data_IF_332993337648
#
_entry.id   IF_332993337648
#
_cell.length_a   1.000
_cell.length_b   1.000
_cell.length_c   1.000
_cell.angle_alpha   90.00
_cell.angle_beta   90.00
_cell.angle_gamma   90.00
#
_symmetry.space_group_name_H-M   'P 1'
#
loop_
_entity.id
_entity.type
_entity.pdbx_description
1 polymer ?
#
# COMPACT_ATOMS: atom_id res chain seq x y z
N UNK A 1 -27.74 23.40 -12.90
CA UNK A 1 -27.40 21.83 -12.31
C UNK A 1 -26.23 21.58 -12.84
N UNK A 2 -24.56 21.67 -12.35
CA UNK A 2 -23.53 21.87 -13.29
C UNK A 2 -22.52 21.00 -12.47
N UNK A 3 -22.98 19.67 -12.33
CA UNK A 3 -22.62 18.81 -11.43
C UNK A 3 -21.60 17.57 -12.49
N UNK A 4 -20.65 18.72 -12.93
CA UNK A 4 -19.13 18.03 -13.72
C UNK A 4 -18.25 18.73 -12.93
N UNK A 5 -18.43 18.95 -11.91
CA UNK A 5 -16.94 19.08 -11.25
C UNK A 5 -16.52 18.55 -9.96
N UNK A 6 -17.03 17.63 -9.73
CA UNK A 6 -16.97 16.88 -8.68
C UNK A 6 -15.90 15.37 -9.57
N UNK A 7 -14.77 15.88 -10.35
CA UNK A 7 -13.99 14.83 -10.56
C UNK A 7 -13.65 14.03 -9.21
N UNK A 8 -13.50 12.52 -9.67
CA UNK A 8 -12.79 11.92 -8.91
C UNK A 8 -11.35 12.12 -8.25
N UNK A 9 -11.15 12.61 -7.34
CA UNK A 9 -9.79 12.87 -6.76
C UNK A 9 -10.25 11.91 -5.50
N UNK A 10 -10.26 10.71 -6.27
CA UNK A 10 -10.37 9.38 -5.01
C UNK A 10 -9.79 7.95 -5.68
N UNK A 11 -8.67 8.08 -5.37
CA UNK A 11 -7.80 6.32 -5.19
C UNK A 11 -5.99 6.83 -5.31
N UNK A 12 -6.22 6.44 -4.08
CA UNK A 12 -4.69 6.17 -3.92
C UNK A 12 -4.00 5.52 -2.20
N UNK A 13 -4.63 5.21 -1.88
CA UNK A 13 -4.02 3.76 -1.19
C UNK A 13 -3.69 2.80 -1.58
N UNK A 14 -2.36 2.32 -1.81
CA UNK A 14 -1.60 0.92 -1.82
C UNK A 14 -0.69 0.64 -0.42
N UNK A 15 -1.17 0.23 0.67
CA UNK A 15 -0.03 0.26 1.61
C UNK A 15 0.96 -1.01 1.04
N UNK A 16 1.93 -1.10 1.82
CA UNK A 16 3.07 -1.84 2.50
C UNK A 16 3.62 -2.58 0.70
N UNK A 17 4.76 -1.89 0.05
CA UNK A 17 5.87 -1.61 -0.63
C UNK A 17 6.06 -2.67 -1.34
N UNK A 18 5.33 -4.18 -1.39
CA UNK A 18 6.23 -4.70 -2.97
C UNK A 18 4.95 -5.98 -3.59
N UNK A 19 4.07 -5.85 -3.43
CA UNK A 19 3.17 -7.66 -3.44
C UNK A 19 2.23 -7.29 -4.77
N UNK A 20 2.93 -8.20 -5.81
CA UNK A 20 1.95 -8.50 -7.38
C UNK A 20 2.12 -10.12 -6.73
N UNK A 21 1.01 -10.37 -6.81
CA UNK A 21 -0.08 -11.67 -7.12
C UNK A 21 -0.09 -13.04 -6.29
N UNK A 22 -0.50 -13.41 -5.49
CA UNK A 22 -0.79 -14.88 -4.61
C UNK A 22 -0.83 -15.50 -6.03
N UNK A 23 -0.08 -15.91 -6.89
CA UNK A 23 0.43 -16.77 -7.43
C UNK A 23 0.59 -17.96 -6.69
N UNK A 24 0.82 -19.38 -6.71
CA UNK A 24 1.11 -20.47 -6.05
C UNK A 24 2.14 -20.42 -6.09
N UNK A 25 3.52 -19.96 -4.85
CA UNK A 25 4.85 -20.22 -4.93
C UNK A 25 5.52 -21.22 -5.85
N UNK A 26 5.27 -21.61 -6.74
CA UNK A 26 6.20 -22.39 -7.94
C UNK A 26 7.55 -21.76 -7.44
N UNK A 27 8.19 -22.85 -6.43
CA UNK A 27 10.02 -22.26 -6.45
C UNK A 27 10.13 -22.39 -8.12
N UNK A 28 9.81 -20.93 -8.55
CA UNK A 28 10.86 -20.54 -9.62
C UNK A 28 12.32 -20.09 -9.38
N UNK A 29 13.20 -21.13 -9.03
CA UNK A 29 14.40 -20.78 -9.53
C UNK A 29 14.84 -19.56 -10.32
N UNK A 30 14.70 -18.61 -9.16
CA UNK A 30 14.78 -17.16 -10.14
C UNK A 30 16.12 -16.64 -9.83
N UNK A 31 17.25 -16.93 -10.68
CA UNK A 31 18.16 -16.53 -11.05
C UNK A 31 18.70 -14.93 -10.98
N UNK A 32 17.97 -14.73 -10.65
CA UNK A 32 17.90 -13.04 -10.57
C UNK A 32 17.74 -12.61 -8.84
N UNK A 33 19.05 -12.29 -7.88
CA UNK A 33 19.25 -12.06 -6.89
C UNK A 33 17.95 -10.34 -6.24
N UNK A 34 17.72 -9.99 -7.39
CA UNK A 34 17.39 -8.46 -6.88
C UNK A 34 15.54 -8.77 -6.98
N UNK A 35 15.48 -10.04 -7.80
CA UNK A 35 14.10 -10.23 -8.07
C UNK A 35 13.72 -11.37 -6.78
N UNK A 36 15.26 -11.37 -6.18
CA UNK A 36 14.45 -12.91 -5.33
C UNK A 36 14.50 -11.89 -3.69
N UNK A 37 15.47 -10.70 -3.34
CA UNK A 37 15.22 -9.60 -2.74
C UNK A 37 13.80 -9.22 -2.66
N UNK A 38 13.13 -8.60 -3.65
CA UNK A 38 11.83 -8.34 -3.33
C UNK A 38 10.70 -8.92 -3.17
N UNK A 39 10.90 -10.17 -3.62
CA UNK A 39 10.34 -11.61 -3.33
C UNK A 39 10.60 -11.66 -1.09
N UNK A 40 11.60 -11.85 -1.10
CA UNK A 40 11.79 -12.07 0.17
C UNK A 40 11.17 -10.82 1.38
N UNK A 41 11.39 -9.55 1.00
CA UNK A 41 10.48 -8.49 1.50
C UNK A 41 8.85 -8.83 1.71
N UNK A 42 8.64 -9.40 0.15
CA UNK A 42 6.91 -9.58 0.26
C UNK A 42 6.67 -10.83 0.50
N UNK A 43 7.36 -11.65 1.41
CA UNK A 43 6.52 -12.66 1.82
C UNK A 43 6.06 -12.10 3.26
N UNK A 44 6.44 -11.24 3.90
CA UNK A 44 6.04 -10.99 5.44
C UNK A 44 4.92 -10.08 5.17
N UNK A 45 4.43 -9.75 3.98
CA UNK A 45 3.21 -8.80 3.74
C UNK A 45 2.32 -9.35 3.65
N UNK A 46 1.25 -9.06 4.54
CA UNK A 46 -0.51 -9.31 4.12
C UNK A 46 -1.26 -8.31 3.70
N UNK A 47 -1.12 -8.45 2.02
CA UNK A 47 -2.17 -7.89 1.23
C UNK A 47 -3.60 -7.56 1.46
N UNK A 48 -4.72 -8.23 2.09
CA UNK A 48 -5.33 -8.41 2.24
C UNK A 48 -5.60 -7.61 3.39
N UNK A 49 -4.91 -7.71 4.57
CA UNK A 49 -4.73 -7.03 5.96
C UNK A 49 -4.56 -5.11 5.09
N UNK A 50 -3.91 -4.92 4.56
CA UNK A 50 -3.41 -3.94 3.99
C UNK A 50 -4.70 -3.43 3.33
N UNK A 51 -5.44 -3.99 2.41
CA UNK A 51 -6.92 -3.68 1.77
C UNK A 51 -7.27 -3.25 2.65
N UNK A 52 -8.01 -3.98 3.52
CA UNK A 52 -8.79 -3.86 4.37
C UNK A 52 -8.93 -2.52 5.90
N UNK A 53 -7.07 -2.36 5.52
CA UNK A 53 -6.97 -1.02 6.72
C UNK A 53 -7.39 0.12 5.62
N UNK A 54 -7.11 0.10 4.18
CA UNK A 54 -7.13 0.63 3.55
C UNK A 54 -8.47 1.20 3.67
N UNK A 55 -9.28 0.37 3.00
CA UNK A 55 -10.84 0.66 2.94
C UNK A 55 -11.50 0.75 4.03
N UNK A 56 -10.99 1.18 5.77
CA UNK A 56 -11.35 1.56 6.74
C UNK A 56 -10.62 2.80 7.11
N UNK A 57 -9.77 2.94 6.25
CA UNK A 57 -9.28 4.59 5.92
C UNK A 57 -9.87 5.29 5.08
N UNK A 58 -10.48 4.94 4.06
CA UNK A 58 -11.62 5.35 3.54
C UNK A 58 -12.96 5.77 4.18
N UNK A 59 -13.37 4.80 4.86
CA UNK A 59 -14.72 5.04 5.22
C UNK A 59 -14.27 6.16 6.51
N UNK A 60 -13.41 6.15 6.86
CA UNK A 60 -12.33 6.89 7.94
C UNK A 60 -13.30 8.41 6.98
N UNK A 61 -12.38 9.02 6.46
CA UNK A 61 -12.03 10.11 5.22
C UNK A 61 -13.98 10.45 5.50
N UNK A 62 -14.45 9.52 4.27
CA UNK A 62 -15.96 9.93 4.13
C UNK A 62 -16.78 10.29 5.57
N UNK A 63 -16.47 9.43 6.53
CA UNK A 63 -17.38 10.02 7.49
C UNK A 63 -17.08 11.45 8.18
N UNK A 64 -16.06 11.83 7.87
CA UNK A 64 -15.74 13.10 7.87
C UNK A 64 -16.30 14.42 6.98
N UNK A 65 -16.37 13.83 5.70
CA UNK A 65 -17.14 14.91 4.59
C UNK A 65 -18.52 14.89 4.75
N UNK A 66 -18.56 16.48 4.62
CA UNK A 66 -20.43 17.09 5.45
C UNK A 66 -21.28 16.32 4.42
N UNK A 67 -21.19 16.08 2.73
CA UNK A 67 -22.10 15.81 2.34
C UNK A 67 -22.38 13.80 2.90
N UNK A 68 -21.46 13.17 3.36
CA UNK A 68 -21.46 11.69 3.51
C UNK A 68 -22.18 11.52 5.39
N UNK A 69 -21.53 13.13 5.64
CA UNK A 69 -22.80 12.90 7.48
C UNK A 69 -23.88 13.24 6.79
N UNK A 70 -24.50 13.84 6.61
CA UNK A 70 -25.84 13.78 5.80
C UNK A 70 -26.07 13.04 4.86
N UNK A 71 -25.96 12.19 4.40
CA UNK A 71 -26.50 11.36 4.00
C UNK A 71 -26.26 9.86 4.75
N UNK A 72 -25.32 9.89 5.80
CA UNK A 72 -25.37 8.49 6.52
C UNK A 72 -26.63 8.52 7.72
N UNK A 73 -26.88 10.22 7.80
CA UNK A 73 -28.01 10.56 8.45
C UNK A 73 -29.37 9.96 7.98
N UNK A 74 -29.55 10.20 6.85
CA UNK A 74 -30.87 10.21 5.99
C UNK A 74 -31.02 8.24 6.15
N UNK A 75 -29.60 7.55 5.74
CA UNK A 75 -28.97 6.51 5.56
C UNK A 75 -28.73 5.62 5.99
N UNK A 76 -28.68 5.22 7.30
CA UNK A 76 -28.20 4.43 8.09
C UNK A 76 -26.88 3.52 7.76
N UNK A 77 -25.65 3.29 8.07
CA UNK A 77 -25.14 2.19 6.95
C UNK A 77 -24.10 2.39 5.59
N UNK A 78 -24.86 3.41 5.47
CA UNK A 78 -24.30 3.89 3.72
C UNK A 78 -22.88 3.97 3.46
N UNK A 79 -22.40 4.66 4.29
CA UNK A 79 -20.82 4.83 4.06
C UNK A 79 -20.01 2.96 4.45
N UNK A 80 -20.04 2.91 5.04
CA UNK A 80 -20.03 1.30 5.37
C UNK A 80 -20.28 0.21 4.25
N UNK A 81 -21.95 0.24 3.50
CA UNK A 81 -22.31 -0.49 2.55
C UNK A 81 -21.25 -0.09 1.18
N UNK A 82 -21.34 1.57 1.10
CA UNK A 82 -20.42 1.93 -0.09
C UNK A 82 -19.06 1.70 -0.19
N UNK A 83 -18.47 1.79 0.94
CA UNK A 83 -16.62 1.77 1.07
C UNK A 83 -16.57 -0.16 0.54
N UNK A 84 -17.38 -1.08 1.05
CA UNK A 84 -17.83 -1.99 0.94
C UNK A 84 -17.92 -2.68 -0.56
N UNK A 85 -18.73 -2.35 -1.07
CA UNK A 85 -18.74 -2.24 -2.66
C UNK A 85 -17.84 -1.57 -3.48
N UNK A 86 -16.72 -0.56 -2.89
CA UNK A 86 -15.45 -0.17 -3.51
C UNK A 86 -14.45 -1.35 -3.87
N UNK A 87 -14.40 -2.15 -2.91
CA UNK A 87 -13.24 -3.10 -2.51
C UNK A 87 -13.04 -3.71 -3.96
N UNK A 88 -14.03 -4.54 -4.21
CA UNK A 88 -13.29 -4.86 -5.57
C UNK A 88 -12.31 -4.37 -6.73
N UNK A 89 -12.96 -3.19 -6.90
CA UNK A 89 -12.40 -2.26 -8.13
C UNK A 89 -10.64 -1.93 -7.31
N UNK A 90 -10.81 -1.53 -6.17
CA UNK A 90 -9.57 -1.69 -5.08
C UNK A 90 -8.95 -2.71 -5.06
N UNK A 91 -9.38 -3.35 -4.96
CA UNK A 91 -7.89 -4.48 -5.02
C UNK A 91 -7.71 -4.99 -6.41
N UNK A 92 -8.46 -4.81 -7.45
CA UNK A 92 -7.72 -4.85 -9.11
C UNK A 92 -7.16 -3.74 -9.36
N UNK A 93 -7.30 -2.67 -8.76
CA UNK A 93 -6.65 -1.92 -9.17
C UNK A 93 -5.25 -2.05 -8.26
N UNK A 94 -4.82 -2.15 -7.48
CA UNK A 94 -3.97 -2.35 -6.57
C UNK A 94 -3.35 -3.33 -6.79
N UNK A 95 -4.04 -4.27 -7.44
CA UNK A 95 -2.86 -5.96 -7.62
C UNK A 95 -2.37 -5.34 -9.11
N UNK A 96 -2.90 -4.25 -10.14
CA UNK A 96 -2.13 -4.17 -11.04
C UNK A 96 -1.24 -3.18 -10.83
N UNK A 97 -1.25 -2.44 -10.14
CA UNK A 97 0.06 -0.87 -9.53
C UNK A 97 0.95 -2.00 -9.32
N UNK A 98 0.67 -3.25 -8.47
CA UNK A 98 1.62 -3.42 -7.59
C UNK A 98 2.32 -4.42 -8.38
N UNK A 99 1.68 -4.74 -9.64
CA UNK A 99 2.48 -5.73 -10.50
C UNK A 99 3.65 -4.67 -11.46
N UNK A 100 3.22 -3.15 -11.86
CA UNK A 100 4.00 -2.68 -12.18
C UNK A 100 5.17 -1.74 -11.27
N UNK A 101 4.56 -1.42 -10.53
CA UNK A 101 6.22 -1.42 -9.25
C UNK A 101 7.18 -2.56 -9.04
N UNK A 102 6.20 -3.41 -9.20
CA UNK A 102 6.93 -4.57 -9.41
C UNK A 102 8.31 -4.64 -9.88
N UNK A 103 8.21 -4.08 -11.40
CA UNK A 103 9.21 -4.31 -12.17
C UNK A 103 10.32 -3.11 -11.66
N UNK A 104 9.54 -2.19 -11.21
CA UNK A 104 10.23 -1.12 -11.41
C UNK A 104 11.36 -0.70 -9.92
N UNK A 105 10.90 -1.85 -8.70
CA UNK A 105 11.84 -1.85 -8.04
C UNK A 105 12.99 -2.65 -7.74
N UNK A 106 12.67 -3.79 -8.79
CA UNK A 106 13.36 -4.69 -9.19
C UNK A 106 14.69 -4.00 -9.63
N UNK A 107 14.56 -2.81 -10.62
CA UNK A 107 15.16 -2.65 -11.84
C UNK A 107 15.76 -1.87 -10.71
N UNK A 108 15.25 -0.86 -9.82
CA UNK A 108 16.12 0.37 -8.54
C UNK A 108 16.93 -0.89 -8.12
N UNK A 109 16.86 -2.08 -7.49
CA UNK A 109 17.56 -2.95 -7.22
C UNK A 109 18.95 -3.37 -7.54
N UNK A 110 18.66 -3.43 -9.08
CA UNK A 110 19.74 -3.92 -9.65
C UNK A 110 20.37 -2.71 -10.30
N UNK A 111 20.16 -1.55 -10.49
CA UNK A 111 21.05 -0.35 -10.27
C UNK A 111 21.64 0.35 -9.21
N UNK A 112 21.46 -0.26 -7.91
CA UNK A 112 21.65 0.27 -6.61
C UNK A 112 22.65 -0.82 -5.76
N UNK A 113 22.49 -2.10 -6.31
CA UNK A 113 22.99 -3.40 -5.61
C UNK A 113 23.83 -4.11 -6.43
N UNK A 114 24.83 -4.48 -5.42
CA UNK A 114 25.28 -6.11 -6.47
C UNK A 114 24.36 -7.20 -6.15
N UNK A 115 24.28 -8.36 -7.06
CA UNK A 115 23.88 -9.45 -6.54
C UNK A 115 24.14 -9.92 -5.31
N UNK A 116 25.22 -9.89 -4.68
CA UNK A 116 26.10 -10.26 -3.75
C UNK A 116 24.42 -9.75 -2.48
N UNK A 117 24.84 -8.21 -2.48
CA UNK A 117 24.47 -7.42 -1.51
C UNK A 117 23.18 -7.54 -1.33
N UNK A 118 22.53 -8.02 -2.93
CA UNK A 118 21.05 -8.30 -2.85
C UNK A 118 20.35 -9.68 -2.16
N UNK A 119 21.27 -10.56 -2.81
CA UNK A 119 21.34 -11.80 -2.21
C UNK A 119 21.32 -11.68 -0.45
N UNK A 120 22.52 -11.22 0.29
CA UNK A 120 22.22 -10.98 1.78
C UNK A 120 21.36 -10.40 2.32
N UNK A 121 20.74 -9.07 1.53
CA UNK A 121 19.12 -8.22 2.10
C UNK A 121 18.31 -9.00 2.13
N UNK A 122 18.26 -10.50 1.25
CA UNK A 122 17.12 -10.98 0.91
C UNK A 122 16.92 -11.88 2.11
N UNK A 123 18.83 -12.46 2.36
CA UNK A 123 18.27 -13.53 3.39
C UNK A 123 18.25 -12.71 4.99
N UNK A 124 18.69 -11.60 5.00
CA UNK A 124 18.00 -11.08 5.92
C UNK A 124 16.62 -11.22 6.42
N UNK A 125 16.02 -10.29 5.35
CA UNK A 125 14.68 -10.54 5.50
C UNK A 125 14.15 -11.42 5.37
N UNK A 126 14.22 -12.68 4.91
CA UNK A 126 13.34 -13.91 5.49
C UNK A 126 13.90 -14.49 6.97
N UNK A 127 14.76 -13.62 7.61
CA UNK A 127 14.84 -14.21 8.76
C UNK A 127 13.26 -14.10 9.69
N UNK A 128 13.18 -14.67 10.88
CA UNK A 128 11.71 -14.47 11.23
C UNK A 128 11.08 -13.38 12.19
N UNK A 129 12.52 -12.61 12.39
CA UNK A 129 12.25 -11.68 12.97
C UNK A 129 12.12 -10.22 12.04
N UNK A 130 12.74 -10.61 10.88
CA UNK A 130 12.17 -9.39 10.13
C UNK A 130 10.67 -9.61 9.12
N UNK A 131 10.15 -11.43 9.25
CA UNK A 131 9.27 -11.71 8.90
C UNK A 131 8.05 -11.27 9.61
N UNK A 132 8.58 -11.07 10.83
CA UNK A 132 7.04 -10.88 11.76
C UNK A 132 7.52 -9.15 12.23
N UNK A 133 8.45 -8.78 12.05
CA UNK A 133 8.30 -7.37 11.75
C UNK A 133 7.70 -6.69 10.65
N UNK A 134 7.75 -7.30 9.61
CA UNK A 134 6.40 -7.12 8.10
C UNK A 134 5.22 -7.02 8.83
N UNK A 135 5.37 -8.51 9.09
CA UNK A 135 3.46 -8.59 9.31
C UNK A 135 2.57 -7.78 10.21
N UNK A 136 3.87 -7.12 10.97
CA UNK A 136 3.60 -6.04 12.03
C UNK A 136 3.23 -4.89 11.23
N UNK A 137 4.55 -4.39 10.67
CA UNK A 137 3.83 -3.02 9.55
C UNK A 137 2.50 -3.47 8.55
N UNK A 138 2.63 -4.32 7.97
CA UNK A 138 1.04 -4.81 7.25
C UNK A 138 0.22 -4.75 8.41
N UNK A 139 -0.39 -4.89 9.71
CA UNK A 139 -1.31 -4.99 10.98
C UNK A 139 -1.57 -3.81 10.51
N UNK A 140 -0.36 -2.82 11.32
CA UNK A 140 -0.62 -1.07 11.51
C UNK A 140 -0.68 -0.19 10.45
N UNK A 141 -0.59 -1.27 9.65
CA UNK A 141 -0.31 0.51 8.49
C UNK A 141 -1.96 1.14 8.43
N UNK A 142 -1.75 2.45 8.13
CA UNK A 142 -2.83 3.31 7.97
C UNK A 142 -2.39 4.76 6.95
N UNK A 143 -3.13 4.31 6.23
CA UNK A 143 -2.72 5.42 5.14
C UNK A 143 -3.34 7.10 5.31
N UNK A 144 -3.28 7.21 6.12
CA UNK A 144 -4.48 8.84 7.14
C UNK A 144 -3.66 9.70 6.19
N UNK A 145 -2.31 9.97 5.81
CA UNK A 145 -1.60 11.15 5.30
C UNK A 145 -1.65 10.94 4.03
N UNK A 146 -1.65 9.49 3.43
CA UNK A 146 -1.90 9.99 1.84
C UNK A 146 -3.28 10.19 1.45
N UNK A 147 -4.47 9.89 2.13
CA UNK A 147 -5.82 10.00 2.26
C UNK A 147 -6.61 11.55 2.61
N UNK A 148 -5.69 11.80 3.56
CA UNK A 148 -5.60 13.48 3.97
C UNK A 148 -6.28 14.24 3.12
N UNK A 149 -5.90 14.68 1.83
CA UNK A 149 -5.79 14.96 0.72
C UNK A 149 -6.79 14.49 -0.12
N UNK A 150 -8.04 13.77 0.35
CA UNK A 150 -8.93 13.43 -0.57
C UNK A 150 -10.16 13.98 -1.39
N UNK A 151 -10.38 15.62 -0.71
CA UNK A 151 -11.35 16.45 -1.82
C UNK A 151 -10.54 17.34 -2.46
N UNK A 152 -9.19 17.57 -2.08
CA UNK A 152 -8.25 18.16 -2.83
C UNK A 152 -7.81 17.16 -4.35
N UNK A 153 -7.81 17.34 -5.58
CA UNK A 153 -7.62 16.85 -6.48
C UNK A 153 -5.81 16.76 -6.54
N UNK A 154 -5.32 17.17 -5.26
CA UNK A 154 -3.87 17.34 -5.28
C UNK A 154 -2.86 16.11 -5.93
N UNK A 155 -1.93 15.93 -6.26
CA UNK A 155 -0.86 14.97 -6.05
C UNK A 155 -0.71 14.30 -4.92
N UNK A 156 -0.72 12.89 -4.82
CA UNK A 156 0.67 12.48 -3.39
C UNK A 156 1.34 12.96 -3.26
N UNK A 157 2.00 12.95 -2.33
CA UNK A 157 3.55 13.73 -2.13
C UNK A 157 4.80 12.55 -1.72
N UNK A 158 5.65 12.36 -1.98
CA UNK A 158 6.70 11.25 -0.96
C UNK A 158 6.49 11.45 0.53
N UNK A 159 6.56 13.20 0.93
CA UNK A 159 6.05 13.28 2.49
C UNK A 159 4.86 12.36 3.10
N UNK A 160 3.63 12.42 2.33
CA UNK A 160 2.61 11.66 2.80
C UNK A 160 2.99 10.34 2.95
N UNK A 161 3.59 9.69 1.70
CA UNK A 161 3.37 8.16 1.31
C UNK A 161 4.95 7.78 2.55
N UNK A 162 5.64 8.13 2.79
CA UNK A 162 6.36 8.09 4.19
C UNK A 162 6.31 8.62 5.18
N UNK A 163 5.15 9.10 5.42
CA UNK A 163 5.03 9.31 6.90
C UNK A 163 3.77 8.28 7.20
N UNK A 164 3.60 7.77 6.51
CA UNK A 164 2.41 6.56 6.26
C UNK A 164 3.34 5.05 6.50
N UNK A 165 4.16 5.08 6.12
CA UNK A 165 5.54 3.78 5.97
C UNK A 165 5.63 4.38 7.64
N UNK A 166 6.71 5.12 7.93
CA UNK A 166 6.88 5.39 8.91
C UNK A 166 6.24 5.37 10.24
N UNK A 167 4.99 5.91 9.83
CA UNK A 167 4.45 5.55 11.82
C UNK A 167 3.95 3.91 11.62
N UNK A 168 3.63 3.01 10.30
CA UNK A 168 3.43 2.02 10.59
C UNK A 168 4.71 1.07 11.35
N UNK A 169 5.77 1.27 10.24
CA UNK A 169 7.21 1.02 10.80
C UNK A 169 7.68 1.07 12.47
N UNK A 170 7.22 2.07 12.81
CA UNK A 170 7.53 2.85 14.01
C UNK A 170 6.58 1.68 14.83
N UNK A 171 5.14 1.69 14.93
CA UNK A 171 4.07 0.69 15.41
C UNK A 171 4.48 -0.47 15.47
N UNK A 172 5.01 -0.91 14.45
CA UNK A 172 5.32 -2.33 13.69
C UNK A 172 6.84 -2.86 15.18
N UNK A 173 7.81 -2.13 14.69
CA UNK A 173 8.61 -2.21 15.86
C UNK A 173 8.62 -2.23 17.50
N UNK A 174 7.47 -1.69 18.20
CA UNK A 174 7.29 -1.59 19.05
C UNK A 174 6.68 -2.72 19.46
N UNK A 175 6.07 -3.51 18.54
CA UNK A 175 5.46 -5.02 19.17
C UNK A 175 6.32 -5.97 18.74
N UNK A 176 7.54 -5.76 18.47
CA UNK A 176 9.11 -6.86 18.79
C UNK A 176 9.56 -7.06 19.89
N UNK A 177 10.21 -7.86 20.33
CA UNK A 177 10.91 -7.73 21.81
C UNK A 177 11.61 -7.14 21.75
N UNK A 178 12.39 -7.01 23.10
CA UNK A 178 13.88 -6.14 23.11
C UNK A 178 15.02 -6.64 22.62
N UNK A 179 15.03 -7.91 22.86
CA UNK A 179 16.22 -9.08 21.79
C UNK A 179 16.44 -9.10 20.12
N UNK A 180 14.78 -9.00 20.11
CA UNK A 180 14.57 -9.19 18.65
C UNK A 180 14.74 -7.66 17.73
N UNK A 181 15.03 -6.13 18.85
CA UNK A 181 15.20 -5.10 18.16
C UNK A 181 16.40 -5.02 17.86
N UNK A 182 17.17 -5.78 19.05
CA UNK A 182 18.60 -5.60 19.19
C UNK A 182 19.38 -6.46 18.09
N UNK A 183 18.53 -7.15 17.88
CA UNK A 183 19.08 -8.36 16.71
C UNK A 183 19.10 -7.33 15.36
N UNK A 184 17.99 -6.79 14.95
CA UNK A 184 17.99 -6.42 13.99
C UNK A 184 18.83 -5.36 14.00
N UNK A 185 18.95 -4.23 14.93
CA UNK A 185 20.32 -3.29 15.30
C UNK A 185 21.52 -3.93 14.62
N UNK A 186 21.66 -4.91 15.73
CA UNK A 186 22.99 -5.59 15.31
C UNK A 186 23.55 -5.78 13.90
N UNK A 187 22.53 -6.69 13.76
CA UNK A 187 22.74 -6.88 11.97
C UNK A 187 22.89 -5.18 10.95
N UNK A 188 21.92 -4.67 11.00
CA UNK A 188 21.96 -3.38 10.05
C UNK A 188 23.41 -3.14 10.64
N UNK A 189 24.32 -3.28 11.91
CA UNK A 189 25.56 -2.20 12.15
C UNK A 189 26.61 -3.67 11.38
N UNK A 190 26.64 -4.55 11.24
CA UNK A 190 27.19 -5.57 11.01
C UNK A 190 27.64 -5.43 9.64
N UNK A 191 26.46 -5.81 8.59
CA UNK A 191 26.42 -5.16 6.99
C UNK A 191 26.43 -4.62 6.68
N UNK A 192 27.30 -3.89 5.76
CA UNK A 192 27.30 -2.91 4.94
C UNK A 192 26.16 -3.09 3.50
N UNK A 193 25.89 -3.81 3.04
CA UNK A 193 24.44 -4.28 2.07
C UNK A 193 23.04 -3.77 2.46
N UNK A 194 22.74 -4.17 4.04
CA UNK A 194 21.99 -3.53 4.60
C UNK A 194 21.95 -2.24 5.20
N UNK A 195 23.13 -1.32 5.43
CA UNK A 195 23.16 0.09 5.02
C UNK A 195 22.75 0.38 4.20
N UNK A 196 22.91 -0.05 3.21
CA UNK A 196 23.69 0.86 1.73
C UNK A 196 22.01 0.91 1.57
N UNK A 197 21.22 -0.77 1.60
CA UNK A 197 19.94 -0.51 1.67
C UNK A 197 18.94 0.23 1.85
N UNK A 198 19.22 0.96 3.39
CA UNK A 198 18.49 1.87 4.33
C UNK A 198 18.24 2.53 3.32
N UNK A 199 19.69 3.47 2.55
CA UNK A 199 20.06 4.23 2.25
C UNK A 199 19.27 4.55 1.08
N UNK A 200 18.60 3.49 0.20
CA UNK A 200 17.67 3.34 -0.85
C UNK A 200 16.12 4.01 -0.98
N UNK A 201 15.87 4.03 0.69
CA UNK A 201 14.69 4.77 0.99
C UNK A 201 13.71 5.31 0.46
N UNK A 202 14.56 6.82 0.46
CA UNK A 202 14.07 8.03 -0.74
C UNK A 202 13.60 6.97 -1.93
N UNK A 203 14.34 6.60 -2.63
CA UNK A 203 14.33 6.34 -4.08
C UNK A 203 13.34 5.14 -4.18
N UNK A 204 13.24 4.22 -2.91
CA UNK A 204 12.14 3.22 -2.82
C UNK A 204 10.52 4.23 -2.75
N UNK A 205 11.06 5.05 -1.86
CA UNK A 205 9.40 5.96 -1.81
C UNK A 205 9.10 6.50 -3.02
N UNK A 206 9.83 7.11 -3.73
CA UNK A 206 9.73 8.20 -5.19
C UNK A 206 9.07 6.98 -6.33
N UNK A 207 9.84 5.96 -5.83
CA UNK A 207 8.74 4.74 -6.95
C UNK A 207 7.72 4.67 -6.55
N UNK A 208 7.44 4.22 -4.94
CA UNK A 208 6.27 4.03 -4.44
C UNK A 208 5.03 5.59 -5.32
N UNK A 209 5.45 6.64 -4.86
CA UNK A 209 4.77 8.19 -5.13
C UNK A 209 3.98 8.17 -6.34
N UNK A 210 4.98 7.44 -7.57
CA UNK A 210 4.33 7.46 -8.89
C UNK A 210 3.19 6.85 -8.60
N UNK A 211 2.93 5.47 -8.66
CA UNK A 211 2.24 4.37 -8.22
C UNK A 211 0.73 4.67 -7.38
N UNK A 212 1.23 5.44 -6.36
CA UNK A 212 -0.35 6.35 -5.88
C UNK A 212 -0.91 7.33 -6.62
N UNK A 213 -0.17 7.74 -7.40
CA UNK A 213 -0.40 9.00 -8.34
C UNK A 213 -1.46 8.34 -9.79
N UNK A 214 -1.12 6.89 -9.79
CA UNK A 214 -1.62 5.87 -10.81
C UNK A 214 -2.60 6.24 -11.58
N UNK A 215 -3.78 7.28 -12.26
CA UNK A 215 -5.26 7.04 -12.75
C UNK A 215 -5.04 5.79 -12.85
N UNK A 216 -7.17 5.65 -12.59
CA UNK A 216 -7.63 4.42 -13.02
C UNK A 216 -7.73 4.67 -14.38
N UNK A 217 -7.46 3.06 -14.47
CA UNK A 217 -7.83 2.35 -15.95
C UNK A 217 -9.13 2.92 -16.57
N UNK A 218 -9.45 3.95 -17.94
CA UNK A 218 -10.91 3.72 -18.29
C UNK A 218 -11.56 2.79 -18.10
N UNK A 219 -11.50 1.25 -17.96
CA UNK A 219 -12.60 0.47 -17.57
C UNK A 219 -12.62 0.47 -16.04
N UNK A 220 -11.50 0.81 -15.35
CA UNK A 220 -11.59 0.51 -13.67
C UNK A 220 -12.53 1.99 -13.32
N UNK A 221 -12.17 2.98 -14.52
CA UNK A 221 -13.47 4.54 -13.94
C UNK A 221 -14.49 4.22 -14.37
N UNK A 222 -15.10 3.30 -15.23
CA UNK A 222 -16.24 3.84 -15.67
C UNK A 222 -16.66 2.30 -14.90
N UNK A 223 -16.33 1.19 -14.18
CA UNK A 223 -16.77 0.20 -13.18
C UNK A 223 -17.44 1.49 -11.73
N UNK A 224 -16.22 1.93 -11.59
CA UNK A 224 -16.43 2.73 -10.37
C UNK A 224 -17.73 3.98 -10.40
N UNK A 225 -17.67 4.23 -11.79
CA UNK A 225 -19.02 5.53 -12.13
C UNK A 225 -20.44 4.43 -11.95
N UNK A 226 -20.13 2.98 -12.58
CA UNK A 226 -21.59 2.07 -12.81
C UNK A 226 -22.29 2.01 -11.43
N UNK A 227 -21.12 1.72 -10.66
CA UNK A 227 -21.01 1.13 -9.32
C UNK A 227 -21.57 1.82 -8.49
N UNK A 228 -21.05 3.43 -8.75
CA UNK A 228 -21.75 4.39 -7.74
C UNK A 228 -23.24 4.84 -8.18
N UNK A 229 -23.49 4.92 -9.67
CA UNK A 229 -25.06 4.92 -10.05
C UNK A 229 -25.83 3.95 -9.75
N UNK A 230 -25.70 2.73 -9.56
CA UNK A 230 -26.47 1.58 -9.44
C UNK A 230 -26.62 1.38 -7.89
N UNK A 231 -25.52 1.67 -6.81
CA UNK A 231 -25.49 1.90 -5.68
C UNK A 231 -26.53 2.77 -4.67
N UNK A 232 -26.14 4.21 -5.29
CA UNK A 232 -27.09 5.55 -4.91
C UNK A 232 -28.71 5.07 -5.67
N UNK A 233 -28.56 4.69 -6.86
CA UNK A 233 -30.06 4.36 -7.31
C UNK A 233 -31.25 3.61 -6.50
N UNK A 234 -30.22 2.11 -6.32
CA UNK A 234 -30.80 1.27 -5.10
C UNK A 234 -31.04 1.56 -4.04
N UNK A 235 -30.22 2.28 -3.44
CA UNK A 235 -30.53 2.65 -1.97
C UNK A 235 -31.07 3.55 -1.57
N UNK A 236 -31.82 4.92 -2.50
CA UNK A 236 -32.77 5.71 -2.72
C UNK A 236 -33.89 5.51 -3.46
N UNK A 237 -34.19 4.40 -3.92
CA UNK A 237 -35.26 4.40 -4.57
C UNK A 237 -36.70 4.03 -3.82
N UNK A 238 -37.76 4.96 -3.92
CA UNK A 238 -38.47 5.20 -2.74
C UNK A 238 -39.69 3.66 -3.07
#
# INVERSE_FOLDING_TARGET
MTYHRVRLAMLAIIAALFAALHLPALAQDNDDPHADLYAAIQSGIDQDTILENSMEAIRREYARLPQFIELEAISPGLIKDYVSALRPIFAKTMARSNAAMKLDMIDLFRRELTDAEAAEVAAHYRTDVMQRLLGNISTNFAPDSTLSGIESDAPITEAQVNKDIASAAATGAVQLSGEERGEIARKLLESAALRKFEQLNPKIVAVRTVYENEPLLPDEAAELEALAEAFFAERFAE
#
